data_IF_536508937200
#
_entry.id   IF_536508937200
#
_cell.length_a   1.000
_cell.length_b   1.000
_cell.length_c   1.000
_cell.angle_alpha   90.00
_cell.angle_beta   90.00
_cell.angle_gamma   90.00
#
_symmetry.space_group_name_H-M   'P 1'
#
loop_
_entity.id
_entity.type
_entity.pdbx_description
1 polymer ?
#
# COMPACT_ATOMS: atom_id res chain seq x y z
N UNK A 1 -10.55 56.73 -7.41
CA UNK A 1 -11.70 55.96 -7.73
C UNK A 1 -11.38 54.68 -8.51
N UNK A 2 -11.51 53.24 -8.42
CA UNK A 2 -11.84 52.47 -8.62
C UNK A 2 -10.34 51.35 -8.32
N UNK A 3 -10.70 50.58 -6.74
CA UNK A 3 -10.55 49.31 -7.21
C UNK A 3 -11.62 48.87 -7.48
N UNK A 4 -11.62 47.73 -8.33
CA UNK A 4 -12.65 46.80 -8.08
C UNK A 4 -11.59 45.03 -9.36
N UNK A 5 -12.15 44.28 -8.52
CA UNK A 5 -12.15 42.68 -9.20
C UNK A 5 -11.11 42.54 -9.89
N UNK A 6 -9.96 41.71 -8.70
CA UNK A 6 -9.11 40.65 -8.45
C UNK A 6 -9.75 39.43 -8.26
N UNK A 7 -9.72 38.78 -9.55
CA UNK A 7 -11.52 37.28 -9.78
C UNK A 7 -10.74 36.44 -8.47
N UNK A 8 -12.04 35.88 -7.67
CA UNK A 8 -12.12 34.88 -6.68
C UNK A 8 -12.46 33.84 -6.72
N UNK A 9 -12.94 33.50 -8.08
CA UNK A 9 -13.25 33.18 -8.63
C UNK A 9 -12.19 31.32 -9.27
N UNK A 10 -10.98 31.89 -9.12
CA UNK A 10 -9.78 31.05 -9.44
C UNK A 10 -9.06 30.08 -8.43
N UNK A 11 -9.23 30.80 -7.52
CA UNK A 11 -8.34 30.05 -5.52
C UNK A 11 -9.27 28.58 -5.77
N UNK A 12 -10.28 28.30 -6.07
CA UNK A 12 -11.38 27.13 -5.18
C UNK A 12 -10.68 25.95 -6.31
N UNK A 13 -10.83 26.08 -7.77
CA UNK A 13 -10.77 25.12 -8.51
C UNK A 13 -9.20 24.83 -9.02
N UNK A 14 -8.52 26.03 -8.42
CA UNK A 14 -7.05 25.66 -8.34
C UNK A 14 -6.43 24.80 -6.88
N UNK A 15 -6.91 25.20 -5.96
CA UNK A 15 -6.73 24.21 -4.71
C UNK A 15 -7.41 23.10 -5.19
N UNK A 16 -8.00 22.47 -5.71
CA UNK A 16 -8.82 21.23 -5.76
C UNK A 16 -7.60 20.46 -6.76
N UNK A 17 -7.79 21.18 -7.91
CA UNK A 17 -6.50 20.54 -8.94
C UNK A 17 -5.14 20.52 -8.09
N UNK A 18 -4.65 21.07 -7.83
CA UNK A 18 -3.20 20.90 -6.72
C UNK A 18 -3.77 19.53 -5.89
N UNK A 19 -4.49 19.40 -5.67
CA UNK A 19 -5.14 18.19 -4.62
C UNK A 19 -5.09 17.19 -5.08
N UNK A 20 -5.51 16.93 -6.04
CA UNK A 20 -6.08 16.07 -7.23
C UNK A 20 -4.41 15.10 -7.52
N UNK A 21 -3.36 16.81 -7.94
CA UNK A 21 -2.33 15.97 -8.11
C UNK A 21 -1.29 15.40 -7.56
N UNK A 22 -1.57 16.36 -6.10
CA UNK A 22 -0.76 15.52 -5.04
C UNK A 22 -1.25 13.88 -5.11
N UNK A 23 -2.21 13.26 -5.16
CA UNK A 23 -3.07 12.35 -4.64
C UNK A 23 -2.65 11.26 -5.71
N UNK A 24 -2.49 12.22 -7.00
CA UNK A 24 -2.18 10.99 -8.09
C UNK A 24 -0.84 11.11 -7.91
N UNK A 25 0.43 11.77 -7.29
CA UNK A 25 2.03 11.48 -7.02
C UNK A 25 1.88 10.26 -5.65
N UNK A 26 1.08 10.80 -5.19
CA UNK A 26 1.37 9.73 -3.64
C UNK A 26 0.83 8.29 -4.13
N UNK A 27 -0.34 8.21 -5.15
CA UNK A 27 -0.74 6.78 -5.81
C UNK A 27 0.43 6.24 -6.28
N UNK A 28 1.04 7.17 -7.65
CA UNK A 28 2.00 6.48 -8.81
C UNK A 28 3.29 6.13 -7.23
N UNK A 29 3.85 6.84 -6.22
CA UNK A 29 4.65 5.95 -5.29
C UNK A 29 4.35 5.14 -4.89
N UNK A 30 3.58 4.83 -4.25
CA UNK A 30 2.90 3.69 -3.81
C UNK A 30 2.26 2.72 -4.37
N UNK A 31 1.93 2.81 -5.69
CA UNK A 31 1.83 1.66 -6.75
C UNK A 31 3.54 0.97 -7.07
N UNK A 32 4.41 1.84 -7.76
CA UNK A 32 6.12 1.71 -7.69
C UNK A 32 6.52 0.90 -6.19
N UNK A 33 6.29 1.66 -4.91
CA UNK A 33 6.80 0.55 -3.94
C UNK A 33 5.88 -0.61 -4.07
N UNK A 34 4.62 -0.97 -4.26
CA UNK A 34 4.08 -2.02 -4.30
C UNK A 34 4.46 -3.24 -5.25
N UNK A 35 5.03 -2.90 -6.37
CA UNK A 35 5.55 -3.28 -8.14
C UNK A 35 6.67 -3.97 -7.06
N UNK A 36 7.91 -3.38 -6.68
CA UNK A 36 9.40 -3.51 -5.92
C UNK A 36 9.06 -4.34 -5.07
N UNK A 37 8.62 -4.19 -4.32
CA UNK A 37 8.83 -4.82 -2.79
C UNK A 37 7.67 -6.32 -3.93
N UNK A 38 6.51 -6.47 -4.17
CA UNK A 38 6.44 -8.01 -4.44
C UNK A 38 7.39 -8.39 -5.99
N UNK A 39 8.37 -7.69 -6.73
CA UNK A 39 9.42 -8.34 -7.20
C UNK A 39 10.93 -8.83 -6.49
N UNK A 40 11.20 -7.40 -5.89
CA UNK A 40 12.24 -7.79 -5.38
C UNK A 40 12.54 -7.52 -3.83
N UNK A 41 11.61 -7.58 -2.91
CA UNK A 41 11.22 -7.62 -1.25
C UNK A 41 11.27 -6.29 -0.96
N UNK A 42 11.01 -6.30 0.27
CA UNK A 42 11.39 -4.39 0.76
C UNK A 42 12.70 -4.29 1.37
N UNK A 43 13.30 -5.49 2.11
CA UNK A 43 14.85 -5.13 2.49
C UNK A 43 15.84 -5.27 1.31
N UNK A 44 15.34 -4.85 0.12
CA UNK A 44 16.05 -5.06 -1.19
C UNK A 44 15.39 -4.01 -2.20
N UNK A 45 14.98 -2.91 -1.79
CA UNK A 45 14.15 -1.85 -2.42
C UNK A 45 14.68 -0.55 -1.71
N UNK A 46 15.25 -0.10 -2.54
CA UNK A 46 15.79 1.56 -2.20
C UNK A 46 14.77 3.02 -1.98
N UNK A 47 14.90 3.69 -1.60
CA UNK A 47 14.11 5.28 -2.25
C UNK A 47 14.38 5.43 -3.31
N UNK A 48 15.69 5.12 -3.82
CA UNK A 48 16.01 6.15 -5.50
C UNK A 48 15.23 5.31 -6.01
N UNK A 49 14.92 3.74 -6.04
CA UNK A 49 14.79 2.80 -7.30
C UNK A 49 13.00 3.18 -7.04
N UNK A 50 12.40 3.30 -6.02
CA UNK A 50 10.95 3.88 -5.75
C UNK A 50 10.55 4.83 -6.23
N UNK A 51 11.53 6.10 -6.16
CA UNK A 51 11.52 7.37 -7.26
C UNK A 51 11.55 7.11 -8.41
N UNK A 52 12.64 6.48 -8.66
CA UNK A 52 12.82 6.38 -10.75
C UNK A 52 11.62 5.36 -11.28
N UNK A 53 10.98 4.45 -10.27
CA UNK A 53 9.69 3.63 -11.10
C UNK A 53 8.68 4.55 -10.95
N UNK A 54 8.57 5.36 -10.18
CA UNK A 54 7.40 6.39 -9.62
C UNK A 54 7.64 7.41 -10.97
N UNK A 55 8.72 7.80 -11.82
CA UNK A 55 9.26 8.86 -12.69
C UNK A 55 9.12 10.28 -11.78
N UNK A 56 9.72 10.18 -10.64
CA UNK A 56 9.76 11.27 -9.10
C UNK A 56 11.65 11.70 -8.90
N UNK A 57 10.91 12.37 -7.90
CA UNK A 57 13.05 12.51 -7.33
C UNK A 57 12.71 11.96 -6.39
N UNK A 58 13.94 11.82 -5.36
CA UNK A 58 13.70 11.02 -3.99
C UNK A 58 13.48 12.12 -3.27
N UNK A 59 13.51 13.77 -3.54
CA UNK A 59 13.23 14.03 -2.73
C UNK A 59 11.45 14.73 -2.38
N UNK A 60 10.62 14.42 -3.97
CA UNK A 60 9.46 14.48 -3.97
C UNK A 60 8.61 13.15 -3.15
N UNK A 61 9.58 11.59 -3.12
CA UNK A 61 9.21 10.78 -1.87
C UNK A 61 8.96 11.22 -0.68
N UNK A 62 10.23 12.02 -0.36
CA UNK A 62 9.99 12.52 0.98
C UNK A 62 9.07 13.72 1.29
N UNK A 63 9.08 14.37 0.81
CA UNK A 63 8.05 15.16 0.62
C UNK A 63 6.27 14.94 1.07
N UNK A 64 6.25 13.91 0.53
CA UNK A 64 5.09 12.76 0.19
C UNK A 64 4.97 11.85 1.54
N UNK A 65 5.77 11.15 1.85
CA UNK A 65 6.17 10.10 3.02
C UNK A 65 7.73 10.53 3.94
N UNK A 66 7.27 10.84 4.62
CA UNK A 66 8.61 11.56 5.61
C UNK A 66 9.55 10.78 6.41
N UNK A 67 8.80 9.09 5.90
CA UNK A 67 10.39 8.67 6.65
C UNK A 67 9.80 6.94 6.13
N UNK A 68 10.64 6.14 5.95
CA UNK A 68 10.43 4.69 4.94
C UNK A 68 9.42 4.15 6.12
N UNK A 69 8.63 4.14 7.29
CA UNK A 69 7.81 3.16 7.79
C UNK A 69 6.41 3.90 7.06
N UNK A 70 6.14 5.47 6.37
CA UNK A 70 5.05 6.04 6.12
C UNK A 70 4.58 5.22 4.97
N UNK A 71 5.81 5.13 3.72
CA UNK A 71 5.91 4.73 2.77
C UNK A 71 5.45 3.10 2.80
N UNK A 72 6.42 2.40 3.44
CA UNK A 72 5.73 0.80 3.86
C UNK A 72 4.41 0.74 4.47
N UNK A 73 4.29 1.52 5.53
CA UNK A 73 2.63 1.44 5.89
C UNK A 73 1.72 1.92 4.34
N UNK A 74 1.79 2.40 3.94
CA UNK A 74 0.76 2.87 2.43
C UNK A 74 1.08 2.00 1.44
N UNK A 75 2.46 1.76 0.96
CA UNK A 75 2.26 0.23 0.26
C UNK A 75 1.91 -1.07 0.75
N UNK A 76 2.07 -1.70 1.86
CA UNK A 76 1.19 -2.87 2.41
C UNK A 76 -0.14 -2.37 2.66
N UNK A 77 -0.79 -1.36 3.16
CA UNK A 77 -2.62 -0.91 3.02
C UNK A 77 -2.69 -1.12 0.98
N UNK A 78 -1.85 -0.47 0.18
CA UNK A 78 -2.52 -0.47 -1.20
C UNK A 78 -2.49 -2.44 -1.38
N UNK A 79 -1.32 -2.59 -1.28
CA UNK A 79 -1.31 -3.89 -1.73
C UNK A 79 -2.62 -5.12 -1.01
N UNK A 80 -3.05 -4.89 0.19
CA UNK A 80 -3.58 -5.54 0.97
C UNK A 80 -5.45 -5.46 0.49
N UNK A 81 -5.43 -4.05 -0.01
CA UNK A 81 -6.63 -3.32 -0.48
C UNK A 81 -6.94 -4.29 -2.05
N UNK A 82 -5.84 -4.29 -2.75
CA UNK A 82 -5.93 -5.23 -3.91
C UNK A 82 -5.72 -7.07 -3.95
N UNK A 83 -5.92 -7.08 -2.58
CA UNK A 83 -5.54 -8.76 -2.38
C UNK A 83 -6.48 -9.10 -1.30
N UNK A 84 -7.35 -8.62 -0.90
CA UNK A 84 -8.15 -9.13 0.35
C UNK A 84 -7.65 -10.30 0.27
N UNK A 85 -7.41 -10.41 1.67
CA UNK A 85 -7.68 -12.28 2.45
C UNK A 85 -9.21 -12.46 2.94
N UNK A 86 -9.43 -13.71 2.58
CA UNK A 86 -10.67 -14.35 2.78
C UNK A 86 -11.09 -13.98 4.05
N UNK A 87 -12.33 -13.62 4.41
CA UNK A 87 -13.14 -13.29 5.46
C UNK A 87 -13.40 -15.08 6.45
N UNK A 88 -12.79 -15.05 7.66
CA UNK A 88 -12.67 -16.10 8.36
C UNK A 88 -14.31 -15.95 8.80
N UNK A 89 -14.44 -14.96 9.19
CA UNK A 89 -15.84 -15.05 10.17
C UNK A 89 -16.91 -14.83 9.09
N UNK A 90 -17.26 -15.15 7.92
CA UNK A 90 -18.19 -15.33 6.74
C UNK A 90 -18.10 -17.01 6.78
N UNK A 91 -17.11 -17.79 6.86
CA UNK A 91 -17.01 -19.42 6.78
C UNK A 91 -17.95 -19.66 8.17
N UNK A 92 -17.72 -19.05 9.13
CA UNK A 92 -18.03 -19.64 10.62
C UNK A 92 -19.75 -19.77 10.37
N UNK A 93 -19.96 -18.87 9.34
CA UNK A 93 -21.74 -19.26 9.16
C UNK A 93 -22.18 -20.16 8.17
N UNK A 94 -21.38 -21.42 7.74
CA UNK A 94 -21.58 -22.24 7.00
C UNK A 94 -21.61 -23.40 7.82
N UNK A 95 -22.99 -23.84 7.72
CA UNK A 95 -22.83 -24.97 8.26
C UNK A 95 -23.20 -26.57 6.85
N UNK A 96 -22.94 -27.42 7.10
CA UNK A 96 -22.28 -27.98 7.86
C UNK A 96 -20.92 -28.46 7.88
N UNK A 97 -19.97 -28.53 8.97
CA UNK A 97 -18.14 -28.07 9.00
C UNK A 97 -17.48 -28.78 7.95
N UNK A 98 -17.74 -29.73 7.26
CA UNK A 98 -17.22 -30.06 6.08
C UNK A 98 -17.39 -29.25 4.62
N UNK A 99 -18.52 -28.63 5.08
CA UNK A 99 -18.87 -27.50 3.90
C UNK A 99 -18.22 -26.33 4.15
N UNK A 100 -18.31 -26.09 5.53
CA UNK A 100 -17.33 -24.62 5.78
C UNK A 100 -16.17 -25.23 5.43
N UNK A 101 -15.21 -25.97 5.81
CA UNK A 101 -14.06 -26.84 5.78
C UNK A 101 -13.35 -26.88 4.48
N UNK A 102 -14.48 -27.44 3.11
CA UNK A 102 -13.87 -26.75 1.99
C UNK A 102 -13.98 -25.46 0.99
N UNK A 103 -14.76 -24.55 1.73
CA UNK A 103 -15.39 -23.38 1.17
C UNK A 103 -14.25 -22.55 1.86
N UNK A 104 -13.80 -22.62 3.29
CA UNK A 104 -12.33 -21.88 3.79
C UNK A 104 -11.11 -22.55 2.83
N UNK A 105 -10.74 -24.03 2.97
CA UNK A 105 -9.63 -23.89 2.35
C UNK A 105 -9.64 -23.72 0.79
N UNK A 106 -10.81 -24.19 -0.43
CA UNK A 106 -11.12 -23.53 -1.58
C UNK A 106 -10.40 -21.63 -1.50
N UNK A 107 -11.12 -20.93 -0.73
CA UNK A 107 -10.59 -19.27 -0.77
C UNK A 107 -9.22 -19.45 -0.32
N UNK A 108 -8.69 -19.83 0.57
CA UNK A 108 -7.63 -19.54 0.88
C UNK A 108 -6.78 -19.98 0.10
N UNK A 109 -7.04 -21.53 -0.41
CA UNK A 109 -5.64 -21.83 -1.22
C UNK A 109 -5.40 -21.39 -2.88
N UNK A 110 -6.69 -20.58 -2.64
CA UNK A 110 -6.67 -19.96 -4.30
C UNK A 110 -5.95 -18.31 -3.78
N UNK A 111 -6.29 -17.75 -2.43
CA UNK A 111 -5.99 -16.55 -2.47
C UNK A 111 -4.04 -16.66 -2.20
N UNK A 112 -4.19 -17.36 -1.76
CA UNK A 112 -2.33 -18.00 -1.39
C UNK A 112 -1.75 -18.28 -2.57
N UNK A 113 -2.47 -19.19 -3.72
CA UNK A 113 -1.86 -19.39 -4.95
C UNK A 113 -1.31 -18.55 -5.98
N UNK A 114 -2.25 -17.31 -5.73
CA UNK A 114 -2.05 -15.55 -6.16
C UNK A 114 -1.32 -15.31 -5.59
N UNK A 115 -0.94 -15.16 -4.45
CA UNK A 115 -0.15 -14.02 -3.78
C UNK A 115 1.41 -14.46 -3.03
N UNK A 116 1.42 -16.04 -2.61
CA UNK A 116 2.18 -16.90 -2.36
C UNK A 116 4.01 -16.00 -3.02
N UNK A 117 4.26 -15.66 -3.48
CA UNK A 117 5.30 -15.30 -4.04
C UNK A 117 5.49 -13.70 -3.47
N UNK A 118 4.75 -12.84 -3.00
CA UNK A 118 4.91 -11.62 -2.53
C UNK A 118 4.73 -11.66 -1.43
N UNK A 119 4.38 -13.02 -0.55
CA UNK A 119 3.58 -13.09 0.65
C UNK A 119 5.67 -13.64 0.99
N UNK A 120 6.00 -14.33 0.41
CA UNK A 120 7.30 -15.35 0.81
C UNK A 120 8.11 -14.01 0.74
N UNK A 121 8.84 -12.68 -0.17
CA UNK A 121 9.72 -11.88 0.02
C UNK A 121 9.32 -11.14 1.35
N UNK A 122 7.88 -10.52 1.53
CA UNK A 122 8.08 -9.46 2.68
C UNK A 122 8.17 -10.72 4.24
N UNK A 123 8.38 -11.78 4.26
CA UNK A 123 8.09 -12.73 5.52
C UNK A 123 10.07 -13.35 5.11
N UNK A 124 10.73 -13.08 3.75
CA UNK A 124 12.44 -13.45 4.10
C UNK A 124 12.84 -12.23 4.44
N UNK A 125 12.08 -11.01 3.79
CA UNK A 125 12.75 -9.67 4.44
C UNK A 125 12.79 -8.76 6.09
N UNK A 126 11.65 -9.77 6.47
CA UNK A 126 11.10 -8.87 7.79
C UNK A 126 12.17 -8.69 8.98
N UNK A 127 13.45 -9.77 8.85
CA UNK A 127 14.19 -9.66 9.71
C UNK A 127 15.21 -8.36 9.04
N UNK A 128 15.64 -8.58 8.22
CA UNK A 128 16.57 -7.52 7.49
C UNK A 128 15.96 -6.42 7.83
N UNK A 129 14.62 -5.72 7.68
CA UNK A 129 14.25 -4.22 7.74
C UNK A 129 14.20 -3.01 8.91
N UNK A 130 14.27 -2.41 8.76
CA UNK A 130 14.90 -1.35 10.04
C UNK A 130 13.68 -1.78 11.18
N UNK A 131 14.21 -1.71 12.23
CA UNK A 131 13.51 -1.66 13.03
C UNK A 131 12.25 -1.32 13.67
N UNK A 132 11.82 0.47 13.50
CA UNK A 132 10.62 0.85 12.57
C UNK A 132 9.52 0.55 11.83
N UNK A 133 10.51 -0.15 10.98
CA UNK A 133 9.30 -0.56 10.11
C UNK A 133 8.97 -2.07 10.36
N UNK A 134 9.59 -3.03 11.07
CA UNK A 134 8.96 -4.36 11.78
C UNK A 134 8.00 -4.07 12.54
N UNK A 135 8.58 -2.98 13.31
CA UNK A 135 7.22 -2.81 13.80
C UNK A 135 5.79 -2.23 13.46
N UNK A 136 5.99 -1.70 12.60
CA UNK A 136 4.82 -1.24 11.07
C UNK A 136 4.27 -2.62 10.72
N UNK A 137 5.16 -3.52 10.16
CA UNK A 137 5.05 -4.70 9.55
C UNK A 137 3.80 -5.79 10.78
N UNK A 138 4.46 -5.61 12.10
CA UNK A 138 3.92 -6.52 13.19
C UNK A 138 2.23 -6.17 13.26
N UNK A 139 2.57 -4.37 13.00
CA UNK A 139 0.93 -3.96 13.32
C UNK A 139 0.08 -4.49 12.22
N UNK A 140 0.23 -4.48 11.29
CA UNK A 140 -0.33 -4.82 9.99
C UNK A 140 -0.73 -6.80 10.17
N UNK A 141 0.82 -7.32 10.48
CA UNK A 141 0.19 -8.48 10.29
C UNK A 141 -1.13 -9.02 10.94
N UNK A 142 -1.31 -7.98 12.37
CA UNK A 142 -2.35 -8.53 13.22
C UNK A 142 -3.36 -7.69 12.70
N UNK A 143 -3.43 -6.72 11.43
CA UNK A 143 -4.79 -6.20 11.19
C UNK A 143 -5.26 -6.91 9.89
N UNK A 144 -4.71 -7.85 9.32
CA UNK A 144 -4.68 -8.43 8.36
C UNK A 144 -4.62 -10.03 8.11
N UNK A 145 -4.12 -10.42 9.55
CA UNK A 145 -4.77 -12.04 9.86
C UNK A 145 -5.36 -12.36 10.56
#
# INVERSE_FOLDING_TARGET
MNEQQRSTKSRPYRMRKRAELVDETILRITEAAVRLHTTLGPARTTISAVAEEAGVTRLTVYRHFADEQQLFAACTQHWAALHPSPDASAWAQVPPVQQRAQRALTELYAWYRENAQALLLFARDRGALPAAVRDTAAAMDAAYG
#
